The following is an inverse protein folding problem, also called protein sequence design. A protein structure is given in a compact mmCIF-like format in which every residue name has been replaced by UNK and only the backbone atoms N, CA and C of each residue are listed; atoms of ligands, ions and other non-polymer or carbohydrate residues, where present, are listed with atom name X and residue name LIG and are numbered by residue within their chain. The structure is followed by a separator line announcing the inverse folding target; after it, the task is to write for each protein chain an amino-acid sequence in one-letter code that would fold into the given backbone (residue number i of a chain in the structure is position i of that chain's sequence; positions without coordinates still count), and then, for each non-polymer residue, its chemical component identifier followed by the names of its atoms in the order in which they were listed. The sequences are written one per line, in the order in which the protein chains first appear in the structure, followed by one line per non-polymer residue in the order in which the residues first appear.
data_IF_924781523744
#
_entry.id   IF_924781523744
#
_cell.length_a   1.000
_cell.length_b   1.000
_cell.length_c   1.000
_cell.angle_alpha   90.00
_cell.angle_beta   90.00
_cell.angle_gamma   90.00
#
_symmetry.space_group_name_H-M   'P 1'
#
loop_
_entity.id
_entity.type
_entity.pdbx_description
1 polymer ?
#
# COMPACT_ATOMS: atom_id res chain seq x y z
N UNK A 1 5.73 -30.99 7.03
CA UNK A 1 6.17 -29.77 6.89
C UNK A 1 5.10 -28.48 6.68
N UNK A 2 6.06 -27.52 7.73
CA UNK A 2 5.37 -26.46 8.16
C UNK A 2 5.30 -25.66 6.72
N UNK A 3 4.38 -25.23 6.10
CA UNK A 3 4.06 -24.24 5.48
C UNK A 3 4.56 -23.01 5.17
N UNK A 4 5.88 -22.93 4.31
CA UNK A 4 6.80 -21.94 4.35
C UNK A 4 5.96 -20.58 3.87
N UNK A 5 5.79 -19.59 5.05
CA UNK A 5 5.34 -18.54 4.61
C UNK A 5 6.15 -17.63 3.45
N UNK A 6 5.37 -16.25 2.94
CA UNK A 6 5.93 -15.86 1.47
C UNK A 6 5.31 -14.23 2.12
N UNK A 7 6.13 -13.20 1.78
CA UNK A 7 5.90 -11.89 2.06
C UNK A 7 5.59 -11.16 0.23
N UNK A 8 4.47 -10.97 0.03
CA UNK A 8 4.65 -10.41 -1.71
C UNK A 8 4.47 -8.85 -1.51
N UNK A 9 5.14 -8.25 -1.81
CA UNK A 9 5.09 -7.08 -1.92
C UNK A 9 4.68 -6.56 -3.71
N UNK A 10 3.62 -5.01 -3.25
CA UNK A 10 3.64 -4.65 -4.64
C UNK A 10 3.46 -2.94 -4.67
N UNK A 11 4.10 -2.11 -5.22
CA UNK A 11 4.00 -0.90 -5.19
C UNK A 11 3.31 0.24 -5.74
N UNK A 12 2.76 1.08 -5.46
CA UNK A 12 2.45 2.22 -6.16
C UNK A 12 3.13 3.23 -7.60
N UNK A 13 2.39 4.06 -7.98
CA UNK A 13 2.67 4.64 -8.78
C UNK A 13 3.83 5.44 -8.72
N UNK A 14 3.87 6.20 -10.64
CA UNK A 14 5.01 6.74 -10.44
C UNK A 14 6.24 5.81 -11.11
N UNK A 15 7.08 6.36 -11.85
CA UNK A 15 8.29 5.54 -12.06
C UNK A 15 9.09 5.22 -10.66
N UNK A 16 9.56 4.34 -10.79
CA UNK A 16 10.68 3.54 -9.23
C UNK A 16 12.13 3.40 -9.88
N UNK A 17 13.10 3.30 -8.81
CA UNK A 17 14.60 2.69 -8.94
C UNK A 17 14.31 1.54 -9.49
N UNK A 18 15.34 0.43 -10.28
CA UNK A 18 15.29 -0.52 -10.96
C UNK A 18 14.54 -1.37 -9.92
N UNK A 19 14.55 -2.87 -10.86
CA UNK A 19 13.31 -3.72 -10.84
C UNK A 19 14.24 -4.95 -9.51
N UNK A 20 15.36 -4.70 -9.48
CA UNK A 20 16.48 -5.59 -8.30
C UNK A 20 16.60 -4.71 -6.80
N UNK A 21 16.87 -3.18 -7.24
CA UNK A 21 16.51 -2.34 -6.20
C UNK A 21 15.42 -1.95 -4.92
N UNK A 22 14.11 -1.82 -5.82
CA UNK A 22 12.93 -1.42 -5.05
C UNK A 22 12.77 -2.96 -4.44
N UNK A 23 12.50 -3.94 -4.96
CA UNK A 23 12.28 -4.93 -3.59
C UNK A 23 13.30 -5.35 -2.35
N UNK A 24 14.73 -4.81 -3.00
CA UNK A 24 15.56 -5.00 -1.94
C UNK A 24 15.42 -3.91 -0.65
N UNK A 25 15.47 -2.85 -1.20
CA UNK A 25 14.32 -1.70 -0.29
C UNK A 25 13.45 -2.16 0.48
N UNK A 26 12.31 -2.55 0.24
CA UNK A 26 11.08 -3.11 0.92
C UNK A 26 11.72 -4.07 1.86
N UNK A 27 12.59 -4.91 1.25
CA UNK A 27 12.71 -6.16 2.05
C UNK A 27 13.64 -5.63 3.53
N UNK A 28 14.33 -4.74 2.92
CA UNK A 28 15.41 -3.92 4.05
C UNK A 28 14.48 -3.04 5.00
N UNK A 29 13.23 -2.02 4.95
CA UNK A 29 12.77 -1.52 5.44
C UNK A 29 11.80 -2.43 6.40
N UNK A 30 11.42 -3.34 6.31
CA UNK A 30 10.43 -4.75 6.78
C UNK A 30 11.43 -5.23 8.25
N UNK A 31 12.65 -5.73 7.64
CA UNK A 31 13.78 -6.02 8.61
C UNK A 31 13.94 -5.55 9.49
N UNK A 32 14.29 -3.59 8.96
CA UNK A 32 14.74 -2.81 9.90
C UNK A 32 13.31 -2.45 10.89
N UNK A 33 12.32 -2.59 10.63
CA UNK A 33 11.13 -2.66 11.65
C UNK A 33 11.03 -3.89 12.15
N UNK A 34 10.97 -4.83 12.33
CA UNK A 34 10.64 -6.08 12.89
C UNK A 34 12.76 -5.74 13.92
N UNK A 35 13.76 -5.62 13.66
CA UNK A 35 15.17 -5.17 14.37
C UNK A 35 14.14 -4.32 15.53
N UNK A 36 13.92 -3.18 15.43
CA UNK A 36 13.88 -2.20 15.89
C UNK A 36 12.26 -1.92 17.01
N UNK A 37 11.57 -2.29 16.32
CA UNK A 37 10.18 -2.92 17.37
C UNK A 37 9.74 -3.64 17.80
N UNK A 38 10.55 -4.87 17.15
CA UNK A 38 10.43 -6.53 18.24
C UNK A 38 11.80 -7.52 18.06
N UNK A 39 12.55 -6.37 18.66
CA UNK A 39 14.05 -6.98 19.26
C UNK A 39 14.57 -8.19 18.12
N UNK A 40 13.89 -8.42 17.12
CA UNK A 40 14.14 -9.72 16.07
C UNK A 40 15.18 -9.10 15.18
N UNK A 41 16.87 -9.56 14.77
CA UNK A 41 17.60 -9.82 13.58
C UNK A 41 17.41 -10.85 12.98
N UNK A 42 16.34 -10.68 11.41
CA UNK A 42 16.34 -12.25 10.80
C UNK A 42 16.70 -11.38 9.30
N UNK A 43 17.60 -12.12 9.14
CA UNK A 43 17.72 -12.29 7.38
C UNK A 43 16.93 -13.20 6.41
N UNK A 44 16.43 -14.50 7.21
CA UNK A 44 15.92 -14.81 6.59
C UNK A 44 14.07 -14.69 6.28
N UNK A 45 13.83 -13.30 5.91
CA UNK A 45 12.59 -12.97 5.68
C UNK A 45 11.83 -13.52 4.13
N UNK A 46 11.63 -14.76 4.03
CA UNK A 46 10.80 -14.68 2.37
C UNK A 46 10.27 -13.40 2.07
N UNK A 47 10.24 -12.92 0.84
CA UNK A 47 10.17 -12.21 0.25
C UNK A 47 10.23 -12.04 -1.28
N UNK A 48 9.18 -11.71 -1.73
CA UNK A 48 9.13 -11.58 -3.37
C UNK A 48 7.92 -10.11 -3.65
N UNK A 49 8.48 -9.34 -4.81
CA UNK A 49 8.00 -8.16 -5.78
C UNK A 49 7.50 -8.35 -6.63
N UNK A 50 5.90 -7.97 -6.99
CA UNK A 50 5.89 -7.31 -7.84
C UNK A 50 6.13 -5.99 -8.05
N UNK A 51 7.26 -5.81 -9.13
CA UNK A 51 7.34 -4.87 -10.07
C UNK A 51 7.25 -4.50 -11.67
N UNK A 52 6.57 -3.71 -11.57
CA UNK A 52 5.59 -3.50 -12.71
C UNK A 52 6.04 -2.00 -13.62
N UNK A 53 6.47 -1.07 -13.02
CA UNK A 53 6.79 0.39 -13.44
C UNK A 53 7.28 0.12 -14.86
N UNK A 54 7.82 -0.96 -15.01
CA UNK A 54 8.14 -1.21 -16.50
C UNK A 54 7.44 -0.87 -17.46
N UNK A 55 6.46 -1.75 -17.07
CA UNK A 55 5.32 -1.24 -18.11
C UNK A 55 4.52 0.00 -18.97
N UNK A 56 4.98 1.07 -17.92
CA UNK A 56 4.82 2.65 -18.13
C UNK A 56 5.85 3.60 -18.44
N UNK A 57 6.68 2.74 -18.07
CA UNK A 57 8.37 3.92 -17.65
C UNK A 57 9.34 3.01 -18.58
N UNK A 58 10.25 3.51 -19.92
CA UNK A 58 10.96 3.18 -20.35
C UNK A 58 12.01 2.89 -19.63
N UNK A 59 12.48 3.28 -18.74
CA UNK A 59 13.41 3.79 -18.08
C UNK A 59 13.14 3.53 -16.42
N UNK A 60 14.20 3.05 -15.60
CA UNK A 60 13.82 3.48 -14.01
C UNK A 60 14.32 4.81 -13.51
N UNK A 61 13.61 5.24 -12.33
CA UNK A 61 14.20 6.69 -11.78
C UNK A 61 16.03 6.27 -11.85
N UNK A 62 16.97 6.96 -11.70
CA UNK A 62 18.24 7.43 -11.99
C UNK A 62 18.92 7.78 -10.04
N UNK A 63 19.74 7.56 -9.92
CA UNK A 63 19.69 7.89 -8.32
C UNK A 63 19.65 9.35 -7.61
N UNK A 64 19.76 9.75 -8.94
CA UNK A 64 19.93 11.54 -9.05
C UNK A 64 18.47 12.03 -9.14
N UNK A 65 18.17 11.31 -9.75
CA UNK A 65 16.56 11.97 -9.68
C UNK A 65 15.87 10.89 -8.63
N UNK A 66 16.06 10.35 -7.85
CA UNK A 66 15.50 9.77 -6.87
C UNK A 66 15.71 10.73 -5.46
N UNK A 67 14.63 11.42 -5.47
CA UNK A 67 14.72 12.37 -3.68
C UNK A 67 14.50 11.62 -2.58
N UNK A 68 13.83 11.04 -2.53
CA UNK A 68 13.27 9.81 -1.57
C UNK A 68 13.78 8.06 -1.92
N UNK A 69 14.85 7.55 -1.11
CA UNK A 69 15.02 6.56 -1.80
C UNK A 69 15.36 5.47 -0.73
N UNK A 70 14.92 4.52 -0.42
CA UNK A 70 15.53 4.15 1.37
C UNK A 70 16.17 4.27 1.86
N UNK A 71 16.76 4.67 3.11
CA UNK A 71 17.79 4.81 3.75
C UNK A 71 17.51 4.46 5.04
N UNK A 72 18.60 3.54 5.98
CA UNK A 72 18.68 3.52 6.94
C UNK A 72 19.25 4.53 8.10
N UNK A 73 18.81 4.65 9.09
CA UNK A 73 19.42 6.15 9.47
C UNK A 73 20.28 5.15 11.24
N UNK A 74 20.69 3.95 11.35
CA UNK A 74 20.89 3.49 12.11
C UNK A 74 20.54 3.68 13.73
N UNK A 75 19.01 3.68 13.38
CA UNK A 75 18.80 3.83 14.76
C UNK A 75 18.44 2.78 15.26
N UNK A 76 18.26 2.68 16.98
CA UNK A 76 18.29 1.31 17.81
C UNK A 76 16.63 1.40 18.11
N UNK A 77 16.39 2.61 18.54
CA UNK A 77 14.91 2.60 18.89
C UNK A 77 13.53 2.32 18.40
N UNK A 78 12.51 2.27 18.69
CA UNK A 78 11.30 1.58 18.09
C UNK A 78 11.10 2.75 17.06
N UNK A 79 10.25 2.64 15.83
CA UNK A 79 9.60 3.53 15.32
C UNK A 79 8.37 4.15 16.23
N UNK A 80 7.55 5.49 15.92
CA UNK A 80 6.67 5.72 16.86
C UNK A 80 5.79 5.17 16.38
N UNK A 81 5.01 4.73 17.53
CA UNK A 81 3.29 4.56 17.26
C UNK A 81 2.49 5.10 17.56
N UNK A 82 0.78 4.74 17.03
CA UNK A 82 0.17 5.24 16.90
C UNK A 82 -0.26 5.09 18.40
N UNK A 83 -0.55 6.93 18.77
CA UNK A 83 -1.64 6.73 19.97
C UNK A 83 -2.59 7.48 20.81
N UNK A 84 -3.88 7.03 20.51
CA UNK A 84 -5.17 7.34 20.60
C UNK A 84 -5.59 9.15 21.02
N UNK A 85 -4.60 9.41 22.06
CA UNK A 85 -4.61 10.77 22.74
C UNK A 85 -4.75 11.74 22.37
N UNK A 86 -3.97 12.12 21.49
CA UNK A 86 -3.65 13.45 21.01
C UNK A 86 -4.60 13.84 19.95
N UNK A 87 -5.41 13.17 19.31
CA UNK A 87 -6.00 13.51 17.44
C UNK A 87 -7.17 14.21 17.34
N UNK A 88 -7.70 14.39 18.50
CA UNK A 88 -9.28 14.71 18.59
C UNK A 88 -9.30 15.85 18.02
N UNK A 89 -8.22 16.87 17.95
CA UNK A 89 -8.35 18.03 17.06
C UNK A 89 -8.13 18.54 15.39
N UNK A 90 -7.75 17.56 15.28
CA UNK A 90 -7.04 17.50 13.91
C UNK A 90 -7.97 16.70 12.80
N UNK A 91 -9.29 16.09 13.50
CA UNK A 91 -10.56 15.08 12.73
C UNK A 91 -11.48 16.36 11.99
N UNK A 92 -11.33 17.33 12.53
CA UNK A 92 -12.81 18.86 12.62
C UNK A 92 -12.18 19.42 10.97
N UNK A 93 -11.07 19.05 10.35
CA UNK A 93 -10.64 19.98 9.02
C UNK A 93 -10.76 19.05 8.28
N UNK A 94 -10.50 17.60 7.96
CA UNK A 94 -10.76 16.79 6.99
C UNK A 94 -12.16 16.48 7.13
N UNK A 95 -12.63 15.71 8.27
CA UNK A 95 -14.13 15.52 7.93
C UNK A 95 -15.12 16.86 7.36
N UNK A 96 -14.73 18.01 7.51
CA UNK A 96 -15.41 19.22 6.83
C UNK A 96 -14.92 18.96 5.40
N UNK A 97 -14.16 18.61 4.96
CA UNK A 97 -13.38 19.07 3.24
C UNK A 97 -14.64 17.27 2.69
N UNK A 98 -14.49 16.30 3.26
CA UNK A 98 -15.27 15.01 2.67
C UNK A 98 -16.71 15.17 3.04
N UNK A 99 -17.52 16.17 3.09
CA UNK A 99 -18.87 16.43 3.67
C UNK A 99 -19.40 16.63 2.44
N UNK A 100 -19.36 16.63 1.27
CA UNK A 100 -19.70 17.30 0.04
C UNK A 100 -18.97 16.43 -1.47
N UNK A 101 -20.29 16.02 -2.02
CA UNK A 101 -19.62 15.14 -3.35
C UNK A 101 -19.01 15.75 -4.11
N UNK A 102 -17.75 15.89 -3.69
CA UNK A 102 -16.85 16.80 -4.59
C UNK A 102 -16.14 15.59 -5.80
N UNK A 103 -16.47 16.30 -6.77
CA UNK A 103 -15.91 15.73 -7.80
C UNK A 103 -14.53 15.89 -8.38
N UNK A 104 -13.93 14.85 -8.64
CA UNK A 104 -12.99 14.29 -8.89
C UNK A 104 -11.85 15.64 -9.00
N UNK A 105 -12.36 16.60 -10.22
CA UNK A 105 -12.13 18.04 -10.48
C UNK A 105 -11.18 19.02 -9.63
N UNK A 106 -12.54 18.85 -8.22
CA UNK A 106 -12.75 19.91 -7.02
C UNK A 106 -11.74 19.65 -5.89
N UNK A 107 -11.28 17.89 -5.79
CA UNK A 107 -10.02 17.35 -4.97
C UNK A 107 -8.85 18.52 -5.35
N UNK A 108 -9.08 18.82 -7.01
CA UNK A 108 -7.76 19.49 -7.70
C UNK A 108 -7.74 20.63 -7.32
N UNK A 109 -8.68 21.57 -6.75
CA UNK A 109 -8.56 23.24 -6.82
C UNK A 109 -8.25 23.23 -5.07
N UNK A 110 -8.53 22.56 -4.22
CA UNK A 110 -9.18 22.60 -2.88
C UNK A 110 -7.92 22.33 -2.41
N UNK A 111 -7.01 21.65 -2.43
CA UNK A 111 -5.26 21.16 -1.93
C UNK A 111 -4.63 22.08 -2.51
N UNK A 112 -4.05 23.33 -2.50
CA UNK A 112 -3.21 23.91 -2.96
C UNK A 112 -2.24 23.88 -2.29
N UNK A 113 -0.73 23.77 -3.03
CA UNK A 113 0.50 24.35 -3.09
C UNK A 113 1.38 23.71 -2.56
N UNK A 114 1.73 22.47 -2.05
CA UNK A 114 2.72 21.50 -1.98
C UNK A 114 2.84 20.52 -2.41
N UNK A 115 1.73 19.65 -2.62
CA UNK A 115 1.65 18.26 -3.14
C UNK A 115 1.07 18.12 -4.49
N UNK A 116 0.60 19.14 -5.18
CA UNK A 116 0.27 19.00 -7.03
C UNK A 116 1.06 17.71 -7.69
N UNK A 117 2.18 18.25 -7.36
CA UNK A 117 2.79 17.12 -8.59
C UNK A 117 2.60 15.76 -7.72
N UNK A 118 2.47 15.25 -6.38
CA UNK A 118 2.81 13.98 -6.31
C UNK A 118 1.00 13.31 -6.99
N UNK A 119 0.37 14.60 -6.02
CA UNK A 119 -1.43 13.70 -6.51
C UNK A 119 -1.34 14.04 -7.99
N UNK A 120 -1.16 14.76 -9.06
CA UNK A 120 -1.12 14.85 -10.09
C UNK A 120 -1.02 13.49 -10.65
N UNK A 121 0.29 13.02 -10.60
CA UNK A 121 1.01 11.71 -11.14
C UNK A 121 0.08 10.95 -10.64
N UNK A 122 -0.53 10.87 -9.24
CA UNK A 122 -1.04 9.40 -8.82
C UNK A 122 -2.43 9.66 -9.98
N UNK A 123 -3.27 10.68 -9.74
CA UNK A 123 -4.41 10.94 -10.87
C UNK A 123 -4.39 10.36 -11.85
N UNK A 124 -3.19 10.73 -12.79
CA UNK A 124 -2.80 10.53 -14.18
C UNK A 124 -2.57 8.78 -14.78
N UNK A 125 -1.79 8.24 -13.58
CA UNK A 125 -1.33 6.80 -13.49
C UNK A 125 -2.67 6.12 -13.30
N UNK A 126 -3.19 6.49 -12.02
CA UNK A 126 -4.77 6.16 -11.64
C UNK A 126 -5.67 5.70 -13.13
N UNK A 127 -5.70 7.22 -13.30
CA UNK A 127 -6.43 7.48 -14.69
C UNK A 127 -6.22 6.08 -16.05
N UNK A 128 -4.62 5.83 -16.05
CA UNK A 128 -4.02 5.50 -16.95
C UNK A 128 -4.18 3.71 -16.64
N UNK A 129 -4.83 3.47 -15.22
CA UNK A 129 -4.89 2.05 -14.98
C UNK A 129 -6.59 1.81 -15.15
N UNK A 130 -7.25 2.76 -15.59
CA UNK A 130 -8.88 2.16 -15.80
C UNK A 130 -9.55 2.68 -17.00
N UNK A 131 -8.41 3.47 -18.26
CA UNK A 131 -8.53 3.97 -18.86
C UNK A 131 -7.84 3.02 -20.15
N UNK A 132 -6.77 2.52 -19.67
CA UNK A 132 -5.71 1.39 -20.67
C UNK A 132 -6.00 0.13 -20.28
N UNK A 133 -7.03 -0.77 -21.33
CA UNK A 133 -7.04 -2.37 -20.90
C UNK A 133 -6.36 -3.01 -21.04
N UNK A 134 -5.31 -2.43 -22.13
CA UNK A 134 -3.77 -3.59 -21.78
C UNK A 134 -2.89 -3.15 -20.92
N UNK A 135 -2.70 -2.03 -20.49
CA UNK A 135 -1.74 -1.97 -19.29
C UNK A 135 -2.38 -2.92 -18.17
N UNK A 136 -3.87 -2.48 -18.00
CA UNK A 136 -4.83 -3.12 -16.51
C UNK A 136 -4.24 -4.91 -16.22
N UNK A 137 -4.49 -5.20 -17.60
CA UNK A 137 -4.62 -6.51 -18.46
C UNK A 137 -3.47 -7.32 -17.75
N UNK A 138 -2.08 -6.59 -18.16
CA UNK A 138 -1.02 -7.48 -18.30
C UNK A 138 -0.53 -7.18 -16.98
N UNK A 139 -0.36 -6.03 -15.87
CA UNK A 139 -0.26 -6.09 -14.87
C UNK A 139 -0.80 -6.55 -13.85
N UNK A 140 -2.21 -7.27 -13.84
CA UNK A 140 -3.00 -7.72 -13.17
C UNK A 140 -2.43 -9.58 -13.67
N UNK A 141 -2.56 -9.62 -14.76
CA UNK A 141 -1.76 -11.21 -14.95
C UNK A 141 -0.83 -10.71 -14.55
N UNK A 142 0.32 -10.31 -14.44
CA UNK A 142 1.48 -10.29 -13.33
C UNK A 142 1.15 -10.93 -11.99
N UNK A 143 0.46 -9.85 -11.61
CA UNK A 143 0.17 -10.13 -10.25
C UNK A 143 -0.63 -11.26 -9.79
N UNK A 144 -1.09 -11.79 -10.50
CA UNK A 144 -1.72 -13.13 -10.71
C UNK A 144 -1.05 -14.32 -10.83
N UNK A 145 -0.15 -14.32 -11.45
CA UNK A 145 0.83 -15.47 -12.13
C UNK A 145 1.85 -15.75 -10.65
N UNK A 146 2.10 -14.45 -10.12
CA UNK A 146 3.35 -14.31 -8.89
C UNK A 146 2.17 -14.72 -8.20
N UNK A 147 1.19 -14.66 -7.81
CA UNK A 147 0.59 -15.40 -6.25
C UNK A 147 0.22 -16.91 -7.28
N UNK A 148 -0.10 -17.15 -7.91
CA UNK A 148 -0.02 -18.60 -8.05
C UNK A 148 1.43 -19.51 -7.87
N UNK A 149 2.23 -18.88 -8.43
CA UNK A 149 3.66 -19.75 -8.14
C UNK A 149 3.50 -19.93 -6.74
N UNK A 150 3.47 -18.88 -5.67
CA UNK A 150 3.41 -19.65 -4.03
C UNK A 150 1.92 -19.98 -3.70
N UNK A 151 1.16 -20.38 -4.24
CA UNK A 151 0.19 -21.69 -4.13
C UNK A 151 -0.05 -22.18 -2.80
N UNK A 152 0.93 -22.83 -2.65
CA UNK A 152 1.67 -24.38 -1.89
C UNK A 152 1.94 -23.13 -0.54
N UNK A 153 1.67 -21.94 -0.33
CA UNK A 153 2.47 -21.09 0.32
C UNK A 153 1.57 -20.53 1.57
N UNK A 154 1.71 -19.94 3.02
CA UNK A 154 1.07 -18.94 3.31
C UNK A 154 0.87 -17.55 2.78
N UNK A 155 0.26 -17.09 2.01
CA UNK A 155 0.67 -15.80 1.68
C UNK A 155 0.12 -14.29 2.47
N UNK A 156 1.22 -13.82 2.54
CA UNK A 156 0.75 -12.29 3.06
C UNK A 156 1.06 -11.06 2.06
N UNK A 157 0.17 -10.83 1.35
CA UNK A 157 0.13 -9.82 -0.01
C UNK A 157 -0.24 -8.23 0.78
N UNK A 158 1.21 -7.45 0.51
CA UNK A 158 1.42 -6.13 0.84
C UNK A 158 0.93 -4.89 -0.14
N UNK A 159 0.32 -4.30 -0.64
CA UNK A 159 -0.22 -3.69 -1.63
C UNK A 159 0.20 -2.09 -0.80
N UNK A 160 0.81 -0.89 -1.38
CA UNK A 160 0.89 -0.10 -1.91
C UNK A 160 0.65 1.29 -2.27
N UNK A 161 -0.73 2.18 -1.97
CA UNK A 161 -1.08 2.90 -3.30
C UNK A 161 -1.86 2.39 -4.12
N UNK A 162 -1.66 3.04 -5.55
CA UNK A 162 -2.18 1.86 -6.37
C UNK A 162 -1.92 0.48 -6.37
N UNK A 163 -1.01 -0.21 -5.89
CA UNK A 163 -0.52 -1.13 -5.83
C UNK A 163 -1.61 -2.31 -4.99
N UNK A 164 -2.55 -1.50 -4.22
CA UNK A 164 -3.59 -1.76 -3.23
C UNK A 164 -4.79 -2.19 -4.32
N UNK A 165 -4.86 -1.01 -4.93
CA UNK A 165 -6.09 -1.45 -6.23
C UNK A 165 -5.53 -2.23 -6.82
N UNK A 166 -4.58 -2.53 -7.57
CA UNK A 166 -4.02 -3.67 -8.20
C UNK A 166 -4.12 -5.35 -7.71
N UNK A 167 -3.78 -5.54 -6.52
CA UNK A 167 -3.75 -6.08 -5.04
C UNK A 167 -5.20 -7.01 -5.08
N UNK A 168 -6.22 -5.74 -4.77
CA UNK A 168 -8.14 -5.59 -4.61
C UNK A 168 -8.32 -6.38 -5.74
N UNK A 169 -8.55 -5.98 -6.91
CA UNK A 169 -8.97 -6.49 -8.31
C UNK A 169 -7.91 -7.73 -9.05
N UNK A 170 -7.19 -8.12 -8.51
CA UNK A 170 -6.32 -9.31 -8.86
C UNK A 170 -7.17 -10.44 -8.13
N UNK A 171 -7.31 -10.16 -6.45
CA UNK A 171 -8.15 -11.10 -5.13
C UNK A 171 -9.29 -10.90 -5.78
N UNK A 172 -10.08 -9.91 -6.24
CA UNK A 172 -11.53 -10.21 -6.62
C UNK A 172 -11.55 -11.29 -7.89
N UNK A 173 -10.75 -11.03 -9.02
CA UNK A 173 -10.41 -11.78 -10.43
C UNK A 173 -10.00 -13.68 -9.49
N UNK A 174 -9.62 -13.93 -9.10
CA UNK A 174 -8.88 -15.09 -8.55
C UNK A 174 -10.05 -15.87 -7.72
N UNK A 175 -10.66 -14.99 -7.12
CA UNK A 175 -11.79 -15.20 -5.84
C UNK A 175 -12.93 -16.06 -7.12
N UNK A 176 -13.08 -15.36 -8.23
CA UNK A 176 -13.72 -15.97 -9.12
C UNK A 176 -14.03 -17.27 -9.92
N UNK A 177 -12.19 -16.97 -10.34
CA UNK A 177 -11.50 -17.90 -11.08
C UNK A 177 -10.84 -19.12 -10.48
N UNK A 178 -10.49 -19.20 -9.32
CA UNK A 178 -9.59 -19.80 -8.44
C UNK A 178 -10.11 -20.05 -6.56
N UNK A 179 -11.42 -20.45 -6.76
CA UNK A 179 -12.33 -20.37 -5.12
C UNK A 179 -11.71 -20.82 -3.89
N UNK A 180 -10.83 -21.76 -4.52
CA UNK A 180 -9.62 -22.61 -3.70
C UNK A 180 -8.56 -22.14 -3.27
N UNK A 181 -8.14 -20.62 -3.84
CA UNK A 181 -7.13 -20.03 -3.60
C UNK A 181 -7.36 -19.81 -2.15
N UNK A 182 -6.15 -19.14 -1.37
CA UNK A 182 -5.98 -18.45 -0.73
C UNK A 182 -4.74 -17.17 -0.27
N UNK A 183 -5.54 -16.61 0.02
CA UNK A 183 -4.48 -15.00 0.74
C UNK A 183 -4.91 -15.24 2.07
N UNK A 184 -3.50 -15.26 3.00
CA UNK A 184 -3.65 -15.32 4.27
C UNK A 184 -4.23 -14.31 4.95
N UNK A 185 -3.37 -13.24 4.30
CA UNK A 185 -3.38 -11.62 4.82
C UNK A 185 -3.27 -10.68 3.87
N UNK A 186 -4.17 -9.70 3.26
CA UNK A 186 -3.76 -8.78 2.66
C UNK A 186 -3.60 -7.67 3.39
N UNK A 187 -3.17 -6.82 2.94
CA UNK A 187 -2.15 -5.41 3.88
C UNK A 187 -2.23 -4.53 2.82
N UNK A 188 -3.35 -3.50 3.08
CA UNK A 188 -3.08 -2.08 2.18
C UNK A 188 -2.38 -1.22 3.24
N UNK A 189 -1.55 -0.65 2.39
CA UNK A 189 -0.84 1.00 3.43
C UNK A 189 -1.01 1.65 2.17
N UNK A 190 -1.19 3.07 2.64
CA UNK A 190 -1.47 4.50 1.79
C UNK A 190 -2.25 4.25 1.28
N UNK A 191 -3.67 3.45 1.06
CA UNK A 191 -4.29 2.86 0.30
C UNK A 191 -5.33 3.99 -0.12
N UNK A 192 -5.46 3.92 -1.67
CA UNK A 192 -6.42 4.87 -2.53
C UNK A 192 -7.84 4.35 -2.93
N UNK A 193 -7.94 3.09 -1.88
CA UNK A 193 -9.07 1.95 -1.98
C UNK A 193 -10.32 2.51 -1.50
N UNK A 194 -10.80 3.92 -0.18
CA UNK A 194 -11.42 4.92 0.27
C UNK A 194 -11.90 5.88 -0.78
N UNK A 195 -11.34 6.11 -1.91
CA UNK A 195 -11.69 7.27 -3.02
C UNK A 195 -12.62 6.72 -3.83
N UNK A 196 -13.93 7.65 -3.63
CA UNK A 196 -15.40 7.27 -4.52
C UNK A 196 -15.25 6.80 -5.88
N UNK A 197 -14.24 7.97 -6.49
CA UNK A 197 -14.05 7.17 -7.55
C UNK A 197 -13.55 5.45 -8.11
N UNK A 198 -12.88 5.08 -7.29
CA UNK A 198 -12.05 3.97 -7.36
C UNK A 198 -13.07 2.71 -6.74
N UNK A 199 -13.99 3.19 -5.48
CA UNK A 199 -15.21 2.40 -5.07
C UNK A 199 -16.43 2.22 -6.47
N UNK A 200 -16.59 3.22 -7.59
CA UNK A 200 -17.44 2.96 -8.37
C UNK A 200 -16.55 2.18 -9.18
N UNK A 201 -15.55 2.65 -9.87
CA UNK A 201 -14.93 1.48 -10.65
C UNK A 201 -14.96 -0.19 -10.45
N UNK A 202 -14.47 -0.17 -8.82
CA UNK A 202 -14.98 -1.75 -8.12
C UNK A 202 -16.46 -1.83 -8.24
N UNK A 203 -17.63 -1.17 -8.19
CA UNK A 203 -18.65 -1.59 -8.07
C UNK A 203 -19.55 -1.89 -9.43
N UNK A 204 -18.85 -1.37 -10.64
CA UNK A 204 -19.15 -1.68 -12.35
C UNK A 204 -17.94 -3.00 -12.48
N UNK A 205 -17.11 -3.08 -11.90
CA UNK A 205 -16.48 -4.53 -12.58
C UNK A 205 -17.14 -6.02 -11.08
N UNK A 206 -17.84 -5.58 -9.72
CA UNK A 206 -17.87 -6.72 -9.49
C UNK A 206 -18.56 -6.36 -8.48
N UNK A 207 -20.16 -5.36 -8.99
CA UNK A 207 -21.41 -5.31 -8.56
C UNK A 207 -21.57 -4.93 -7.17
N UNK A 208 -20.58 -5.19 -6.26
CA UNK A 208 -20.23 -5.27 -4.81
C UNK A 208 -18.79 -4.80 -4.03
N UNK A 209 -18.89 -4.03 -3.56
CA UNK A 209 -17.44 -3.19 -2.99
C UNK A 209 -17.29 -4.18 -1.61
N UNK A 210 -16.73 -5.02 -1.53
CA UNK A 210 -16.48 -6.27 -0.26
C UNK A 210 -15.18 -6.70 0.02
N UNK A 211 -15.06 -7.59 1.06
CA UNK A 211 -13.59 -7.93 1.12
C UNK A 211 -13.59 -9.38 0.04
N UNK A 212 -12.33 -9.32 -0.51
CA UNK A 212 -12.26 -10.50 -1.63
C UNK A 212 -12.84 -11.98 -0.46
N UNK A 213 -13.73 -12.76 -1.90
CA UNK A 213 -13.61 -14.33 -0.74
C UNK A 213 -12.24 -15.11 -0.21
N UNK A 214 -11.32 -15.17 -1.27
CA UNK A 214 -10.27 -15.87 -0.93
C UNK A 214 -9.05 -15.14 0.19
N UNK A 215 -9.53 -14.17 0.96
CA UNK A 215 -8.86 -13.27 1.97
C UNK A 215 -9.06 -13.71 3.04
N UNK A 216 -8.49 -14.41 3.76
CA UNK A 216 -8.50 -14.67 5.16
C UNK A 216 -8.40 -13.43 6.22
N UNK A 217 -7.77 -12.60 6.14
CA UNK A 217 -7.14 -11.56 6.88
C UNK A 217 -7.45 -10.17 5.67
N UNK A 218 -8.32 -9.26 5.99
CA UNK A 218 -7.36 -8.03 5.43
C UNK A 218 -7.29 -6.25 6.43
N UNK A 219 -6.28 -5.61 6.54
CA UNK A 219 -5.61 -5.09 7.46
C UNK A 219 -4.93 -3.48 6.98
N UNK A 220 -5.83 -2.55 6.90
CA UNK A 220 -5.34 -1.23 6.27
C UNK A 220 -4.84 -0.41 6.87
N UNK A 221 -3.82 -0.26 6.80
CA UNK A 221 -2.77 0.62 7.60
C UNK A 221 -2.71 2.44 6.56
N UNK A 222 -3.21 2.78 7.61
CA UNK A 222 -3.34 4.25 6.99
C UNK A 222 -2.37 5.86 8.20
N UNK A 223 -1.84 6.25 7.41
CA UNK A 223 -1.59 7.75 8.22
C UNK A 223 -2.23 8.83 7.83
N UNK A 224 -2.89 9.75 9.45
CA UNK A 224 -3.82 10.49 8.67
C UNK A 224 -3.40 11.99 7.83
N UNK A 225 -1.91 11.94 7.61
CA UNK A 225 -1.31 13.39 7.25
C UNK A 225 -1.03 12.71 5.65
N UNK A 226 -1.43 11.20 4.96
CA UNK A 226 -0.96 10.41 4.03
C UNK A 226 -2.26 11.56 3.34
N UNK A 227 -2.63 12.25 1.96
CA UNK A 227 -2.94 12.45 1.32
C UNK A 227 -3.85 11.34 0.35
N UNK A 228 -2.83 10.48 0.16
CA UNK A 228 -3.62 9.54 -0.98
C UNK A 228 -4.74 8.75 -0.08
N UNK A 229 -4.22 8.69 1.02
CA UNK A 229 -5.10 7.41 2.48
C UNK A 229 -5.97 8.16 2.96
N UNK A 230 -6.90 9.24 2.11
CA UNK A 230 -8.04 10.10 2.41
C UNK A 230 -9.03 9.97 3.50
N UNK A 231 -9.82 8.77 3.12
CA UNK A 231 -10.19 7.32 3.67
C UNK A 231 -9.63 6.70 4.55
N UNK A 232 -9.42 6.70 5.60
CA UNK A 232 -8.55 6.06 6.64
C UNK A 232 -9.17 4.95 6.92
N UNK A 233 -10.83 4.97 6.32
CA UNK A 233 -11.55 4.25 7.23
C UNK A 233 -12.17 3.15 6.01
N UNK A 234 -11.94 2.28 5.55
CA UNK A 234 -11.87 0.83 4.38
C UNK A 234 -13.64 0.65 5.21
N UNK A 235 -13.37 0.11 6.67
CA UNK A 235 -13.89 -0.64 7.21
C UNK A 235 -15.86 -0.19 7.05
N UNK A 236 -15.78 1.36 6.76
CA UNK A 236 -17.59 2.08 6.88
C UNK A 236 -17.80 1.53 4.89
N UNK A 237 -16.63 1.30 4.00
CA UNK A 237 -17.47 1.07 2.57
C UNK A 237 -17.49 -0.13 2.20
N UNK A 238 -16.28 -1.40 2.33
CA UNK A 238 -16.20 -2.56 1.96
C UNK A 238 -16.84 -3.67 2.92
N UNK A 239 -17.96 -4.36 2.51
CA UNK A 239 -18.85 -5.53 3.32
C UNK A 239 -17.62 -6.37 3.64
N UNK A 240 -18.24 -7.38 3.92
CA UNK A 240 -17.81 -8.45 4.74
C UNK A 240 -17.37 -9.54 3.81
N UNK A 241 -16.72 -10.39 3.43
CA UNK A 241 -16.88 -11.37 2.69
C UNK A 241 -17.43 -12.58 3.06
N UNK A 242 -18.27 -13.77 2.05
CA UNK A 242 -18.77 -14.94 2.59
C UNK A 242 -18.85 -15.56 3.72
N UNK A 243 -17.54 -15.45 4.57
CA UNK A 243 -17.00 -16.23 5.37
C UNK A 243 -16.79 -15.21 6.87
N UNK A 244 -17.33 -13.50 6.77
CA UNK A 244 -17.49 -12.75 7.95
C UNK A 244 -16.40 -11.74 7.89
N UNK A 245 -15.23 -11.99 6.93
CA UNK A 245 -13.73 -11.34 6.83
C UNK A 245 -14.15 -9.78 6.41
N UNK A 246 -13.77 -8.82 7.36
CA UNK A 246 -14.02 -7.53 7.34
C UNK A 246 -12.39 -6.97 7.07
N UNK A 247 -12.67 -5.31 6.35
CA UNK A 247 -11.16 -5.39 6.53
C UNK A 247 -11.10 -4.62 8.04
N UNK A 248 -9.82 -4.71 8.99
CA UNK A 248 -10.12 -3.95 10.13
C UNK A 248 -8.73 -2.74 9.87
N UNK A 249 -9.19 -1.78 9.91
CA UNK A 249 -8.46 0.10 9.91
C UNK A 249 -7.58 -0.40 11.48
N UNK A 250 -6.07 0.23 10.76
CA UNK A 250 -5.05 0.71 11.81
C UNK A 250 -4.61 1.60 11.47
N UNK A 251 -4.73 2.37 12.68
CA UNK A 251 -3.91 4.35 11.75
C UNK A 251 -2.40 4.01 12.59
N UNK A 252 -1.69 4.57 11.96
CA UNK A 252 -0.15 4.45 12.19
C UNK A 252 0.28 5.79 12.27
N UNK A 253 1.44 5.73 12.06
CA UNK A 253 2.89 6.66 12.32
C UNK A 253 3.81 6.69 11.27
N UNK A 254 3.45 7.62 9.61
CA UNK A 254 4.17 7.05 8.96
C UNK A 254 5.81 8.14 9.43
N UNK A 255 7.04 7.23 9.86
CA UNK A 255 7.76 8.45 10.07
C UNK A 255 9.52 8.60 8.80
N UNK A 256 8.83 8.04 7.82
CA UNK A 256 9.39 8.70 6.45
C UNK A 256 10.31 10.17 6.93
N UNK A 257 11.62 10.45 6.40
CA UNK A 257 12.03 11.46 6.11
C UNK A 257 12.84 11.33 4.91
N UNK A 258 13.06 12.43 4.08
CA UNK A 258 13.84 12.18 2.91
C UNK A 258 15.83 11.99 3.48
N UNK A 259 16.54 11.79 3.13
CA UNK A 259 17.87 11.95 3.41
C UNK A 259 18.55 13.33 3.44
N UNK A 260 19.51 13.34 4.51
CA UNK A 260 20.24 14.95 4.27
C UNK A 260 20.84 15.20 3.43
N UNK A 261 21.13 14.35 2.59
CA UNK A 261 22.04 14.81 1.33
C UNK A 261 21.06 14.87 -0.04
N UNK A 262 19.73 14.93 0.22
CA UNK A 262 19.05 14.68 -1.13
C UNK A 262 17.69 16.21 -0.66
N UNK A 263 17.59 16.51 -1.74
CA UNK A 263 16.52 18.09 -1.85
C UNK A 263 15.21 17.52 -2.49
N UNK A 264 14.47 18.03 -1.34
CA UNK A 264 14.41 18.33 0.44
C UNK A 264 15.04 18.36 1.20
N UNK A 265 16.17 18.34 2.14
CA UNK A 265 16.51 17.62 3.21
C UNK A 265 15.53 17.06 3.89
N UNK A 266 15.71 16.23 4.88
CA UNK A 266 15.15 15.61 6.00
C UNK A 266 13.21 15.75 5.99
N UNK A 267 13.32 15.92 4.66
CA UNK A 267 11.40 16.55 4.18
C UNK A 267 10.32 15.12 4.47
N UNK A 268 8.88 15.54 5.43
CA UNK A 268 8.75 14.05 5.68
C UNK A 268 7.86 13.80 3.85
N UNK A 269 7.29 12.83 4.21
CA UNK A 269 6.67 12.11 2.66
C UNK A 269 5.97 10.77 3.83
N UNK A 270 4.71 11.51 4.09
CA UNK A 270 3.41 10.05 4.90
C UNK A 270 3.40 9.30 4.02
N UNK A 271 3.11 9.50 2.90
CA UNK A 271 3.17 8.68 1.82
C UNK A 271 3.92 7.36 1.46
N UNK A 272 5.43 8.09 1.93
CA UNK A 272 6.10 6.64 1.50
C UNK A 272 6.07 5.16 1.59
N UNK A 273 6.47 4.56 1.24
CA UNK A 273 6.05 3.05 1.60
C UNK A 273 6.81 2.46 2.32
N UNK A 274 8.28 2.82 2.61
CA UNK A 274 9.46 2.64 3.47
C UNK A 274 9.01 3.18 4.74
N UNK A 275 8.15 4.05 5.11
CA UNK A 275 7.60 4.65 6.60
C UNK A 275 6.45 3.55 6.78
N UNK A 276 5.48 3.40 5.94
CA UNK A 276 4.73 2.46 6.59
C UNK A 276 5.38 0.88 6.86
N UNK A 277 5.98 0.24 6.06
CA UNK A 277 6.52 -0.83 6.30
C UNK A 277 7.41 -0.84 7.88
N UNK A 278 7.65 -0.14 8.08
CA UNK A 278 8.85 0.25 9.05
C UNK A 278 7.75 0.51 10.42
N UNK A 279 6.50 0.34 10.47
CA UNK A 279 5.49 0.69 11.51
C UNK A 279 5.32 -0.17 12.72
N UNK A 280 5.45 -0.08 13.98
CA UNK A 280 5.31 -1.31 14.52
C UNK A 280 4.40 -2.07 14.72
N UNK A 281 3.36 -1.37 14.42
CA UNK A 281 2.20 -1.86 14.29
C UNK A 281 2.34 -3.09 13.00
N UNK A 282 2.39 -2.54 11.70
CA UNK A 282 3.06 -3.75 10.35
C UNK A 282 3.85 -4.49 10.92
N UNK A 283 5.03 -4.49 11.99
CA UNK A 283 6.24 -5.02 12.71
C UNK A 283 5.48 -5.91 13.30
N UNK A 284 4.68 -6.04 13.91
CA UNK A 284 4.14 -7.07 14.77
C UNK A 284 3.25 -7.92 14.13
N UNK A 285 2.50 -7.75 13.08
CA UNK A 285 1.92 -8.28 12.00
C UNK A 285 2.60 -9.09 10.95
N UNK A 286 4.03 -8.89 10.52
CA UNK A 286 4.97 -9.67 10.10
C UNK A 286 5.33 -10.60 10.86
N UNK A 287 6.38 -10.42 11.96
CA UNK A 287 6.64 -10.70 13.42
C UNK A 287 5.65 -12.16 13.32
N UNK A 288 4.62 -12.47 13.86
CA UNK A 288 3.45 -13.44 14.14
C UNK A 288 3.17 -13.96 12.39
N UNK A 289 3.41 -13.38 11.22
CA UNK A 289 2.71 -14.37 10.10
C UNK A 289 4.24 -14.98 10.05
N UNK A 290 5.83 -14.45 9.52
CA UNK A 290 6.71 -14.94 9.24
C UNK A 290 7.25 -16.08 10.63
#
# INVERSE_FOLDING_TARGET
MVDASIIIGIHGLANKPPPDEKPTWWRQALIEGLRRNCGKTTDLLSFDFLYWADLRYPAPVSDNDNTQPYWSDQGVDPFPAYRSHKWTEIINVAEKIIGTELDFVELHTGISRINDYVLERELTDLGAYYDDDGFRTTVRKRLRDKLLEHRDRRIMLIGHSMGSIIAYDVLRMLGREEPQFRVDHFITIGSPLGLPHVKFKISQENDLVRTPSIVGRWTNFADRRDIVAVDAKLSDDYEPNDQGIKVNDVPVINAYRSPANKKPPNSPNYHKSYGYLRTPELSELVRAFA
#
